data_IF_726274539687
#
_entry.id   IF_726274539687
#
_cell.length_a   1.000
_cell.length_b   1.000
_cell.length_c   1.000
_cell.angle_alpha   90.00
_cell.angle_beta   90.00
_cell.angle_gamma   90.00
#
_symmetry.space_group_name_H-M   'P 1'
#
loop_
_entity.id
_entity.type
_entity.pdbx_description
1 polymer ?
#
# COMPACT_ATOMS: atom_id res chain seq x y z
N UNK A 1 22.52 -1.90 -10.98
CA UNK A 1 23.25 -1.61 -9.19
C UNK A 1 24.57 -1.41 -8.97
N UNK A 2 24.85 -0.28 -8.42
CA UNK A 2 26.19 0.19 -7.64
C UNK A 2 25.85 -1.17 -6.53
N UNK A 3 27.41 -1.42 -6.64
CA UNK A 3 28.07 -2.14 -5.29
C UNK A 3 28.15 -1.30 -3.79
N UNK A 4 27.95 -0.18 -4.09
CA UNK A 4 27.54 0.49 -2.95
C UNK A 4 26.92 1.75 -2.70
N UNK A 5 26.43 2.10 -1.60
CA UNK A 5 25.50 3.43 -1.36
C UNK A 5 26.39 4.40 -0.28
N UNK A 6 25.38 5.33 -0.81
CA UNK A 6 25.91 6.39 0.50
C UNK A 6 25.32 6.69 1.85
N UNK A 7 25.96 6.67 2.95
CA UNK A 7 25.38 7.35 4.29
C UNK A 7 25.44 8.27 4.86
N UNK A 8 24.51 9.15 5.04
CA UNK A 8 24.74 10.16 5.77
C UNK A 8 23.88 9.89 6.74
N UNK A 9 24.27 10.62 7.97
CA UNK A 9 23.66 10.32 9.21
C UNK A 9 24.39 12.04 9.60
N UNK A 10 22.79 12.55 10.06
CA UNK A 10 22.80 14.19 10.56
C UNK A 10 22.77 14.18 11.68
N UNK A 11 23.13 14.57 12.64
CA UNK A 11 22.94 14.99 14.07
C UNK A 11 23.01 16.28 14.66
N UNK A 12 21.74 17.40 14.57
CA UNK A 12 21.70 18.89 14.73
C UNK A 12 21.73 18.66 16.49
N UNK A 13 22.80 19.98 17.30
CA UNK A 13 21.76 19.97 19.10
C UNK A 13 20.56 20.76 18.85
N UNK A 14 20.03 21.04 18.08
CA UNK A 14 18.81 21.99 18.24
C UNK A 14 18.19 21.95 16.72
N UNK A 15 16.55 22.78 16.79
CA UNK A 15 16.28 22.85 15.66
C UNK A 15 15.98 22.15 14.71
N UNK A 16 15.28 20.96 15.04
CA UNK A 16 15.28 19.38 14.14
C UNK A 16 14.50 20.28 13.15
N UNK A 17 13.02 21.15 13.44
CA UNK A 17 12.31 21.32 12.30
C UNK A 17 12.64 21.75 11.51
N UNK A 18 13.90 22.51 11.61
CA UNK A 18 13.85 23.63 10.44
C UNK A 18 14.94 22.46 9.24
N UNK A 19 15.69 21.95 9.78
CA UNK A 19 16.51 21.34 9.07
C UNK A 19 15.85 19.75 8.45
N UNK A 20 15.05 19.32 8.78
CA UNK A 20 14.02 18.60 8.44
C UNK A 20 13.48 19.28 7.06
N UNK A 21 13.06 20.50 7.35
CA UNK A 21 12.36 21.45 6.55
C UNK A 21 13.60 21.60 4.89
N UNK A 22 14.67 21.96 5.64
CA UNK A 22 15.81 22.13 4.81
C UNK A 22 16.01 20.88 3.91
N UNK A 23 16.16 20.10 4.93
CA UNK A 23 16.29 18.33 3.91
C UNK A 23 14.78 18.02 2.84
N UNK A 24 13.92 18.56 3.08
CA UNK A 24 13.03 18.45 1.69
C UNK A 24 13.00 19.07 0.82
N UNK A 25 13.60 20.07 0.84
CA UNK A 25 13.85 21.55 0.21
C UNK A 25 15.17 21.18 -1.04
N UNK A 26 16.26 20.66 0.03
CA UNK A 26 17.49 19.47 -0.85
C UNK A 26 17.83 18.42 -1.31
N UNK A 27 16.71 17.66 -0.89
CA UNK A 27 16.92 16.06 -1.50
C UNK A 27 15.32 15.87 -2.66
N UNK A 28 15.80 15.48 -3.85
CA UNK A 28 14.72 14.93 -4.33
C UNK A 28 14.18 13.03 -4.26
N UNK A 29 15.12 12.56 -3.24
CA UNK A 29 14.97 11.58 -2.42
C UNK A 29 14.74 11.52 -1.01
N UNK A 30 13.28 11.23 -0.51
CA UNK A 30 13.61 11.46 0.65
C UNK A 30 14.55 11.15 1.67
N UNK A 31 14.47 11.42 3.18
CA UNK A 31 15.30 10.82 4.01
C UNK A 31 14.48 10.18 5.01
N UNK A 32 14.88 9.47 5.76
CA UNK A 32 14.76 8.99 7.19
C UNK A 32 14.58 9.64 8.67
N UNK A 33 13.65 9.86 8.98
CA UNK A 33 14.08 10.55 10.89
C UNK A 33 13.82 9.38 11.28
N UNK A 34 15.18 9.82 12.70
CA UNK A 34 15.44 9.35 13.76
C UNK A 34 15.52 10.17 15.16
N UNK A 35 15.48 9.33 16.25
CA UNK A 35 14.98 10.14 17.74
C UNK A 35 15.58 11.50 17.88
N UNK A 36 17.07 11.36 17.33
CA UNK A 36 17.94 12.88 17.44
C UNK A 36 18.34 13.35 15.94
N UNK A 37 17.83 13.08 14.80
CA UNK A 37 18.44 13.61 13.63
C UNK A 37 17.97 12.75 12.42
N UNK A 38 18.65 12.79 11.25
CA UNK A 38 17.81 11.96 9.94
C UNK A 38 19.36 11.40 9.41
N UNK A 39 18.96 10.25 8.64
CA UNK A 39 19.46 9.23 7.68
C UNK A 39 19.20 9.77 6.40
N UNK A 40 20.21 10.15 5.97
CA UNK A 40 20.12 9.86 4.02
C UNK A 40 20.60 8.71 3.23
N UNK A 41 20.14 8.22 2.30
CA UNK A 41 20.61 7.31 1.65
C UNK A 41 20.90 7.35 0.16
N UNK A 42 22.11 6.92 -0.23
CA UNK A 42 21.90 7.36 -2.27
C UNK A 42 22.80 6.55 -2.85
N UNK A 43 22.41 6.47 -3.74
CA UNK A 43 24.03 5.79 -4.62
C UNK A 43 24.70 6.43 -5.41
N UNK A 44 24.39 7.50 -5.20
CA UNK A 44 25.23 9.06 -5.89
C UNK A 44 26.35 9.34 -4.11
N UNK A 45 27.37 10.16 -4.36
CA UNK A 45 27.86 10.64 -3.57
C UNK A 45 27.15 11.58 -2.76
N UNK A 46 27.11 11.75 -1.72
CA UNK A 46 26.23 12.83 -0.29
C UNK A 46 27.09 13.89 0.05
N UNK A 47 28.32 14.20 -0.35
CA UNK A 47 29.08 15.03 -0.57
C UNK A 47 28.86 16.38 -0.35
N UNK A 48 27.77 16.58 -1.30
CA UNK A 48 26.96 18.11 -1.86
C UNK A 48 26.12 18.12 -0.80
N UNK A 49 25.67 17.29 -0.21
CA UNK A 49 23.87 17.36 0.74
C UNK A 49 25.28 17.66 2.23
N UNK A 50 26.03 17.05 2.15
CA UNK A 50 26.74 16.90 4.21
C UNK A 50 27.37 19.05 3.85
N UNK A 51 27.85 19.16 2.55
CA UNK A 51 28.75 20.62 2.69
C UNK A 51 27.34 21.28 2.74
N UNK A 52 26.09 21.46 1.89
CA UNK A 52 24.98 22.05 2.40
C UNK A 52 24.23 22.30 3.72
N UNK A 53 24.04 21.07 4.56
CA UNK A 53 23.61 20.82 5.66
C UNK A 53 24.87 21.81 6.43
N UNK A 54 25.89 21.63 6.61
CA UNK A 54 27.28 22.26 7.34
C UNK A 54 26.99 23.85 7.47
N UNK A 55 26.61 23.94 5.91
CA UNK A 55 26.33 25.89 5.32
C UNK A 55 25.10 26.26 6.13
N UNK A 56 23.91 25.36 6.02
CA UNK A 56 22.82 25.89 6.54
C UNK A 56 22.73 26.09 7.67
N UNK A 57 23.49 25.22 8.93
CA UNK A 57 23.86 25.07 10.39
C UNK A 57 24.59 26.17 10.71
N UNK A 58 25.94 27.05 9.81
CA UNK A 58 26.49 28.08 10.05
C UNK A 58 25.40 29.27 9.75
N UNK A 59 24.53 29.17 8.88
CA UNK A 59 23.84 30.57 8.55
C UNK A 59 22.75 30.52 9.33
N UNK A 60 22.00 29.45 10.26
CA UNK A 60 21.10 29.59 11.01
C UNK A 60 21.63 29.89 12.61
N UNK A 61 23.33 29.58 13.35
CA UNK A 61 23.70 29.76 13.85
C UNK A 61 23.84 31.40 13.67
N UNK A 62 24.19 32.05 12.72
CA UNK A 62 24.47 33.35 12.30
C UNK A 62 23.26 34.40 12.76
N UNK A 63 22.13 33.77 12.18
CA UNK A 63 21.08 34.05 12.10
C UNK A 63 20.23 34.48 13.52
N UNK A 64 20.24 33.30 13.77
CA UNK A 64 19.65 32.97 15.50
C UNK A 64 20.55 33.80 16.33
N UNK A 65 21.90 34.06 16.33
CA UNK A 65 22.83 34.43 17.55
C UNK A 65 23.04 32.89 18.74
N UNK A 66 22.98 31.94 18.04
CA UNK A 66 22.78 30.54 18.95
C UNK A 66 23.69 29.63 18.53
N UNK A 67 24.80 28.86 19.23
CA UNK A 67 25.40 28.03 18.68
C UNK A 67 24.70 26.89 18.48
N UNK A 68 24.84 26.32 17.34
CA UNK A 68 23.83 25.35 16.82
C UNK A 68 25.22 23.96 16.41
N UNK A 69 25.66 23.30 17.16
CA UNK A 69 26.90 22.18 16.81
C UNK A 69 25.44 21.26 15.72
N UNK A 70 26.48 20.71 15.37
CA UNK A 70 25.89 19.11 13.89
C UNK A 70 27.08 18.57 14.17
N UNK A 71 26.83 17.13 14.45
CA UNK A 71 27.47 16.00 13.93
C UNK A 71 27.02 15.07 12.73
N UNK A 72 27.80 14.78 11.57
CA UNK A 72 27.74 14.70 10.47
C UNK A 72 28.37 13.37 9.97
N UNK A 73 28.07 12.16 9.92
CA UNK A 73 28.94 11.07 9.51
C UNK A 73 28.22 10.85 8.44
N UNK A 74 29.19 10.56 7.10
CA UNK A 74 29.11 10.14 6.08
C UNK A 74 30.27 8.88 5.67
N UNK A 75 29.42 7.87 5.83
CA UNK A 75 29.96 6.39 5.38
C UNK A 75 29.68 5.95 3.91
N UNK A 76 30.51 5.11 3.02
CA UNK A 76 30.01 4.14 2.15
C UNK A 76 30.06 3.18 2.52
N UNK A 77 28.81 2.48 2.35
CA UNK A 77 28.53 0.93 2.41
C UNK A 77 28.56 0.13 1.47
N UNK A 78 28.84 -0.98 1.43
CA UNK A 78 28.48 -2.13 0.55
C UNK A 78 26.78 -2.71 0.54
N UNK A 79 26.16 -2.35 -0.79
CA UNK A 79 25.08 -2.65 -0.99
C UNK A 79 24.31 -4.33 -0.46
N UNK A 80 25.37 -5.26 -0.32
CA UNK A 80 25.09 -5.91 0.17
C UNK A 80 24.26 -6.69 1.53
N UNK A 81 24.79 -5.70 2.32
CA UNK A 81 24.59 -5.96 3.56
C UNK A 81 22.99 -4.69 4.26
N UNK A 82 22.61 -4.11 3.47
CA UNK A 82 21.60 -3.56 3.02
C UNK A 82 20.41 -4.26 2.82
N UNK A 83 20.71 -4.50 1.13
CA UNK A 83 19.66 -5.42 0.89
C UNK A 83 19.20 -6.90 1.84
N UNK A 84 20.50 -7.36 2.24
CA UNK A 84 20.20 -8.61 3.10
C UNK A 84 19.25 -7.65 4.73
N UNK A 85 19.50 -6.85 5.32
CA UNK A 85 18.94 -6.28 6.36
C UNK A 85 17.49 -6.03 6.05
N UNK A 86 17.28 -5.55 4.74
CA UNK A 86 15.69 -5.01 4.17
C UNK A 86 15.10 -6.07 4.26
N UNK A 87 15.90 -6.87 3.40
CA UNK A 87 14.97 -8.71 2.91
C UNK A 87 14.82 -9.04 4.02
N UNK A 88 15.69 -9.51 5.37
CA UNK A 88 15.54 -9.89 6.78
C UNK A 88 14.16 -8.78 6.99
N UNK A 89 14.06 -7.83 7.41
CA UNK A 89 12.98 -6.76 7.83
C UNK A 89 11.55 -7.49 7.29
N UNK A 90 11.54 -7.74 6.05
CA UNK A 90 10.47 -8.37 5.10
C UNK A 90 9.82 -9.72 5.57
N UNK A 91 8.62 -9.69 6.34
CA UNK A 91 8.51 -11.36 6.68
C UNK A 91 7.23 -11.87 5.61
N UNK A 92 7.38 -12.53 4.90
CA UNK A 92 6.08 -12.88 4.54
C UNK A 92 4.81 -12.90 5.30
N UNK A 93 3.70 -13.08 4.45
CA UNK A 93 2.00 -13.18 5.50
C UNK A 93 1.35 -14.03 5.18
N UNK A 94 0.80 -14.76 6.11
CA UNK A 94 -0.13 -16.29 5.69
C UNK A 94 -1.29 -15.42 6.24
N UNK A 95 -2.28 -15.82 4.93
CA UNK A 95 -3.76 -15.50 5.26
C UNK A 95 -4.30 -16.31 4.82
N UNK A 96 -4.70 -17.77 5.31
CA UNK A 96 -5.33 -18.81 4.10
C UNK A 96 -6.33 -18.23 3.88
N UNK A 97 -6.47 -18.86 1.99
CA UNK A 97 -5.69 -19.93 1.76
C UNK A 97 -4.21 -18.77 1.01
N UNK A 98 -4.24 -18.29 0.95
CA UNK A 98 -3.34 -17.24 0.89
C UNK A 98 -1.94 -17.10 1.35
N UNK A 99 -0.05 -17.20 0.79
CA UNK A 99 0.52 -16.58 1.49
C UNK A 99 1.47 -15.84 0.71
N UNK A 100 1.61 -14.77 1.10
CA UNK A 100 2.14 -13.23 0.25
C UNK A 100 3.17 -13.24 0.45
N UNK A 101 4.33 -13.18 -0.24
CA UNK A 101 5.51 -13.58 0.03
C UNK A 101 6.71 -12.40 -0.87
N UNK A 102 7.72 -12.08 -0.47
CA UNK A 102 8.35 -11.09 -1.80
C UNK A 102 9.19 -11.91 -2.69
N UNK A 103 9.66 -11.57 -3.67
CA UNK A 103 10.63 -12.31 -5.00
C UNK A 103 11.21 -13.35 -4.21
N UNK A 104 12.10 -12.87 -3.09
CA UNK A 104 13.53 -13.57 -2.67
C UNK A 104 12.89 -14.63 -1.80
N UNK A 105 11.78 -14.79 -1.57
CA UNK A 105 11.54 -16.12 -0.57
C UNK A 105 10.70 -17.03 -1.08
N UNK A 106 10.90 -17.95 -0.46
CA UNK A 106 10.28 -19.43 -1.37
C UNK A 106 8.72 -19.55 -1.19
N UNK A 107 7.84 -19.94 -2.11
CA UNK A 107 6.80 -20.08 -2.10
C UNK A 107 6.05 -21.04 -1.29
N UNK A 108 5.15 -21.22 -0.41
CA UNK A 108 5.09 -22.33 0.46
C UNK A 108 3.88 -22.94 -0.48
N UNK A 109 4.36 -24.46 -0.10
CA UNK A 109 3.32 -25.70 -0.77
C UNK A 109 2.21 -25.28 -0.07
N UNK A 110 0.89 -26.11 -1.04
CA UNK A 110 0.32 -26.31 -0.74
C UNK A 110 -0.65 -24.81 -0.06
N UNK A 111 -0.24 -23.73 -0.74
CA UNK A 111 -0.79 -22.05 -0.41
C UNK A 111 -1.22 -21.55 -1.72
N UNK A 112 -2.10 -20.95 -1.83
CA UNK A 112 -1.60 -19.73 -3.54
C UNK A 112 -0.97 -18.82 -2.80
N UNK A 113 0.43 -18.44 -3.84
CA UNK A 113 1.39 -17.74 -3.35
C UNK A 113 1.07 -16.82 -4.38
N UNK A 114 1.38 -15.72 -3.56
CA UNK A 114 1.45 -14.49 -4.88
C UNK A 114 2.88 -13.71 -3.93
N UNK A 115 3.69 -13.87 -5.04
CA UNK A 115 5.31 -12.64 -4.83
C UNK A 115 5.08 -11.16 -4.99
N UNK A 116 4.90 -10.74 -4.34
CA UNK A 116 4.74 -8.99 -3.99
C UNK A 116 6.16 -8.41 -3.49
N UNK A 117 6.78 -7.50 -3.94
CA UNK A 117 8.05 -7.03 -3.52
C UNK A 117 7.62 -5.50 -3.06
N UNK A 118 7.93 -5.33 -1.36
CA UNK A 118 7.87 -3.81 -0.43
C UNK A 118 7.70 -2.53 -2.48
N UNK A 119 6.67 -2.09 -2.57
CA UNK A 119 7.12 -1.15 -3.21
C UNK A 119 6.74 0.42 -2.34
N UNK A 120 6.78 1.73 -2.93
CA UNK A 120 5.76 2.73 -2.98
C UNK A 120 4.34 2.82 -2.86
N UNK A 121 3.97 1.73 -3.25
CA UNK A 121 2.53 1.94 -3.26
C UNK A 121 1.61 1.19 -2.35
N UNK A 122 0.60 1.22 -1.39
CA UNK A 122 0.23 0.53 -0.31
C UNK A 122 -0.79 -0.78 -1.09
N UNK A 123 -0.38 -1.70 0.26
CA UNK A 123 -0.71 -2.71 0.02
C UNK A 123 0.12 -4.24 -0.06
N UNK A 124 1.47 -4.22 1.33
CA UNK A 124 2.47 -5.39 1.14
C UNK A 124 1.28 -6.60 1.80
N UNK A 125 0.23 -6.72 2.09
CA UNK A 125 -0.55 -7.92 3.02
C UNK A 125 -0.64 -7.87 4.13
N UNK A 126 0.57 -6.84 4.90
CA UNK A 126 0.43 -6.38 6.72
C UNK A 126 -0.13 -6.07 6.94
N UNK A 127 -1.04 -4.70 6.70
CA UNK A 127 -2.25 -3.95 6.91
C UNK A 127 -3.55 -4.64 7.88
N UNK A 128 -4.12 -4.76 8.46
CA UNK A 128 -5.28 -4.88 9.21
C UNK A 128 -6.18 -5.26 7.69
N UNK A 129 -6.11 -4.12 7.32
CA UNK A 129 -7.61 -4.47 6.06
C UNK A 129 -7.04 -5.18 4.71
N UNK A 130 -6.14 -4.54 4.73
CA UNK A 130 -5.97 -6.11 3.37
C UNK A 130 -5.96 -7.46 4.06
N UNK A 131 -5.41 -8.07 4.84
CA UNK A 131 -5.30 -9.26 5.63
C UNK A 131 -6.63 -9.68 5.94
N UNK A 132 -7.99 -8.90 6.28
CA UNK A 132 -9.25 -9.05 5.97
C UNK A 132 -9.79 -9.37 5.09
N UNK A 133 -9.82 -8.46 3.86
CA UNK A 133 -9.86 -8.59 2.78
C UNK A 133 -9.54 -9.95 1.97
N UNK A 134 -8.20 -10.00 2.08
CA UNK A 134 -7.91 -11.72 1.47
C UNK A 134 -8.85 -12.66 2.22
N UNK A 135 -8.97 -13.06 3.41
CA UNK A 135 -10.05 -13.58 4.28
C UNK A 135 -11.37 -13.47 3.58
N UNK A 136 -11.97 -12.74 3.27
CA UNK A 136 -13.27 -12.68 3.00
C UNK A 136 -13.10 -12.85 1.09
N UNK A 137 -12.02 -12.43 0.10
CA UNK A 137 -11.62 -13.14 -0.91
C UNK A 137 -11.56 -14.64 -1.21
N UNK A 138 -11.00 -15.36 0.09
CA UNK A 138 -10.47 -16.56 0.29
C UNK A 138 -11.67 -17.08 0.03
N UNK A 139 -12.88 -16.71 1.27
CA UNK A 139 -14.52 -17.16 1.45
C UNK A 139 -15.11 -17.01 0.13
N UNK A 140 -15.37 -16.29 -0.25
CA UNK A 140 -16.62 -15.55 -1.20
C UNK A 140 -16.00 -15.81 -2.30
N UNK A 141 -14.90 -15.16 -3.29
CA UNK A 141 -14.35 -15.81 -4.29
C UNK A 141 -13.90 -17.04 -5.08
N UNK A 142 -14.98 -17.28 -5.83
CA UNK A 142 -14.86 -18.71 -6.99
C UNK A 142 -14.13 -18.44 -7.96
N UNK A 143 -13.99 -19.95 -8.55
CA UNK A 143 -13.17 -20.14 -9.37
C UNK A 143 -14.40 -19.67 -10.76
N UNK A 144 -14.09 -19.09 -11.98
CA UNK A 144 -14.83 -18.31 -12.97
C UNK A 144 -15.76 -17.14 -12.47
N UNK A 145 -15.24 -16.52 -10.89
CA UNK A 145 -16.39 -15.41 -10.84
C UNK A 145 -16.00 -14.46 -12.03
N UNK A 146 -16.75 -13.43 -11.87
CA UNK A 146 -16.07 -11.67 -12.89
C UNK A 146 -16.25 -11.06 -11.06
N UNK A 147 -14.73 -10.97 -11.32
CA UNK A 147 -14.36 -9.92 -9.82
C UNK A 147 -14.14 -8.41 -10.42
N UNK A 148 -13.91 -7.40 -9.33
CA UNK A 148 -14.01 -6.17 -9.57
C UNK A 148 -12.86 -5.53 -8.38
N UNK A 149 -11.81 -5.27 -8.71
CA UNK A 149 -10.89 -4.61 -7.51
C UNK A 149 -10.97 -3.06 -7.34
N UNK A 150 -11.46 -2.28 -6.62
CA UNK A 150 -11.68 -1.10 -6.72
C UNK A 150 -10.86 -0.11 -5.83
N UNK A 151 -10.06 0.43 -6.66
CA UNK A 151 -8.71 0.87 -5.39
C UNK A 151 -7.92 0.05 -5.60
N UNK A 152 -6.99 -0.46 -6.66
CA UNK A 152 -6.44 -1.35 -6.42
C UNK A 152 -5.34 -1.39 -6.03
N UNK A 153 -4.70 -0.38 -5.82
CA UNK A 153 -3.00 0.10 -5.87
C UNK A 153 -1.89 -1.29 -6.29
N UNK A 154 -1.32 -1.93 -4.74
CA UNK A 154 -0.79 -2.86 -5.66
C UNK A 154 -1.27 -4.14 -6.56
N UNK A 155 -2.68 -3.85 -6.45
CA UNK A 155 -3.24 -5.66 -6.78
C UNK A 155 -3.09 -6.62 -6.50
N UNK A 156 -2.86 -6.24 -5.08
CA UNK A 156 -3.36 -8.05 -4.10
C UNK A 156 -4.14 -8.50 -3.60
N UNK A 157 -5.61 -7.51 -3.47
CA UNK A 157 -6.89 -7.95 -3.91
C UNK A 157 -7.17 -8.87 -5.34
N UNK A 158 -6.75 -8.33 -6.61
CA UNK A 158 -7.02 -8.66 -7.65
C UNK A 158 -6.37 -10.06 -7.65
N UNK A 159 -4.94 -9.66 -7.51
CA UNK A 159 -3.94 -10.89 -7.42
C UNK A 159 -4.56 -12.42 -6.85
N UNK A 160 -5.28 -11.93 -5.36
CA UNK A 160 -5.36 -13.09 -4.91
C UNK A 160 -6.81 -13.59 -5.54
N UNK A 161 -7.87 -12.92 -5.96
CA UNK A 161 -9.20 -13.58 -7.11
C UNK A 161 -8.62 -13.90 -7.82
N UNK A 162 -7.70 -13.87 -8.92
CA UNK A 162 -6.88 -14.49 -10.00
C UNK A 162 -6.61 -15.67 -9.25
N UNK A 163 -5.56 -15.88 -7.97
CA UNK A 163 -5.47 -17.08 -7.44
C UNK A 163 -6.37 -18.03 -7.55
N UNK A 164 -7.66 -17.65 -6.85
CA UNK A 164 -8.69 -18.60 -6.97
C UNK A 164 -9.65 -19.26 -8.10
N UNK A 165 -9.04 -18.60 -9.36
CA UNK A 165 -9.58 -18.63 -10.47
C UNK A 165 -10.43 -17.42 -11.43
N UNK A 166 -10.55 -16.25 -10.44
CA UNK A 166 -12.05 -15.30 -10.71
C UNK A 166 -10.90 -14.85 -12.37
N UNK A 167 -12.14 -14.61 -13.26
CA UNK A 167 -11.66 -13.22 -14.17
C UNK A 167 -11.85 -11.80 -13.42
N UNK A 168 -10.64 -11.36 -13.71
CA UNK A 168 -10.47 -10.01 -12.95
C UNK A 168 -10.14 -8.86 -13.87
N UNK A 169 -11.23 -7.55 -13.46
CA UNK A 169 -11.38 -5.61 -13.59
C UNK A 169 -10.45 -5.52 -12.63
N UNK A 170 -9.81 -4.55 -12.93
CA UNK A 170 -9.31 -3.28 -11.95
C UNK A 170 -9.32 -2.21 -12.41
N UNK A 171 -9.32 -1.04 -11.09
CA UNK A 171 -9.46 0.21 -11.15
C UNK A 171 -8.62 1.16 -10.53
N UNK A 172 -7.71 2.07 -10.75
CA UNK A 172 -7.21 2.66 -9.95
C UNK A 172 -6.89 4.30 -9.92
N UNK A 173 -7.94 5.51 -9.38
CA UNK A 173 -7.61 6.63 -9.92
C UNK A 173 -5.84 7.19 -10.10
N UNK A 174 -4.85 7.04 -9.04
CA UNK A 174 -3.47 6.98 -9.50
C UNK A 174 -2.63 6.27 -10.86
N UNK A 175 -1.82 6.49 -11.77
CA UNK A 175 -1.49 5.75 -12.56
C UNK A 175 -0.58 5.00 -12.72
N UNK A 176 0.25 5.57 -10.56
CA UNK A 176 0.99 4.93 -10.84
C UNK A 176 0.99 3.46 -9.43
N UNK A 177 -0.33 3.11 -9.02
CA UNK A 177 -0.83 2.38 -8.62
C UNK A 177 -1.42 1.36 -10.02
N UNK A 178 -2.00 1.87 -10.84
CA UNK A 178 -2.36 1.37 -12.25
C UNK A 178 -1.13 0.32 -12.61
N UNK A 179 0.53 1.26 -12.78
CA UNK A 179 1.15 0.80 -13.14
C UNK A 179 1.71 -0.77 -12.28
N UNK A 180 1.79 -0.50 -11.03
CA UNK A 180 2.56 -1.33 -10.32
C UNK A 180 1.66 -2.65 -10.08
N UNK A 181 -0.06 -2.42 -10.12
CA UNK A 181 -0.81 -3.84 -10.28
C UNK A 181 -0.28 -4.44 -11.51
N UNK A 182 -0.34 -4.24 -12.42
CA UNK A 182 0.19 -4.32 -13.87
C UNK A 182 1.67 -5.37 -13.82
N UNK A 183 2.71 -4.85 -12.95
CA UNK A 183 3.90 -4.84 -13.14
C UNK A 183 3.69 -6.66 -12.05
N UNK A 184 2.75 -6.15 -10.56
CA UNK A 184 2.99 -7.10 -9.97
C UNK A 184 2.56 -8.53 -10.26
N UNK A 185 0.85 -8.13 -11.65
CA UNK A 185 0.41 -9.49 -12.23
C UNK A 185 1.33 -9.83 -13.20
N UNK A 186 1.81 -9.21 -13.68
CA UNK A 186 3.32 -9.89 -14.92
C UNK A 186 3.89 -10.94 -13.99
N UNK A 187 4.68 -10.43 -12.81
CA UNK A 187 5.68 -11.08 -11.40
C UNK A 187 4.65 -12.43 -11.06
N UNK A 188 4.00 -12.46 -11.03
CA UNK A 188 3.02 -13.20 -10.40
C UNK A 188 2.25 -14.47 -11.70
N UNK A 189 2.66 -14.31 -12.75
CA UNK A 189 2.15 -14.80 -14.47
C UNK A 189 0.68 -14.69 -14.52
N UNK A 190 -0.32 -13.63 -13.90
CA UNK A 190 -0.84 -13.65 -13.94
C UNK A 190 -1.49 -12.60 -15.19
N UNK A 191 -3.00 -12.41 -15.80
CA UNK A 191 -3.48 -10.96 -16.13
C UNK A 191 -4.64 -10.54 -15.51
N UNK A 192 -5.16 -9.27 -15.73
CA UNK A 192 -6.02 -8.51 -15.58
C UNK A 192 -7.00 -9.19 -16.96
N UNK A 193 -8.40 -8.61 -16.86
CA UNK A 193 -8.88 -8.91 -18.28
C UNK A 193 -8.93 -7.56 -18.89
N UNK A 194 -9.54 -6.18 -17.58
CA UNK A 194 -8.83 -4.89 -17.99
C UNK A 194 -8.69 -4.07 -16.87
N UNK A 195 -7.58 -3.64 -16.75
CA UNK A 195 -7.05 -2.42 -15.90
C UNK A 195 -7.19 -1.22 -16.62
N UNK A 196 -7.56 0.18 -15.77
CA UNK A 196 -7.65 1.33 -16.21
C UNK A 196 -7.06 1.84 -15.30
N UNK A 197 -6.98 3.64 -15.37
CA UNK A 197 -7.08 4.76 -14.63
C UNK A 197 -7.66 4.92 -14.62
N UNK A 198 -8.51 5.39 -13.71
CA UNK A 198 -10.02 6.37 -13.18
C UNK A 198 -11.09 5.13 -12.22
N UNK A 199 -12.22 6.24 -12.10
CA UNK A 199 -13.62 5.64 -11.28
C UNK A 199 -14.09 4.04 -12.36
N UNK A 200 -14.69 3.43 -11.39
CA UNK A 200 -15.55 2.26 -11.61
C UNK A 200 -16.49 2.54 -12.85
N UNK A 201 -16.97 3.77 -12.77
CA UNK A 201 -17.87 4.35 -14.00
C UNK A 201 -17.09 4.03 -15.28
N UNK A 202 -16.25 4.09 -15.64
CA UNK A 202 -15.65 4.24 -16.74
C UNK A 202 -15.95 2.69 -17.45
N UNK A 203 -16.26 1.57 -16.69
CA UNK A 203 -17.29 0.02 -16.60
C UNK A 203 -18.45 0.18 -17.10
N UNK A 204 -18.92 -0.71 -18.14
CA UNK A 204 -20.73 -0.69 -18.29
C UNK A 204 -20.37 -2.19 -17.62
N UNK A 205 -19.83 -3.23 -17.52
CA UNK A 205 -19.90 -4.61 -16.95
C UNK A 205 -20.58 -4.65 -15.51
N UNK A 206 -21.14 -6.00 -15.05
CA UNK A 206 -21.47 -6.19 -13.70
C UNK A 206 -20.64 -7.36 -13.21
N UNK A 207 -20.45 -7.58 -11.65
CA UNK A 207 -19.44 -8.55 -11.16
C UNK A 207 -20.13 -9.28 -10.27
N UNK A 208 -19.94 -10.13 -10.00
CA UNK A 208 -20.50 -11.58 -9.23
C UNK A 208 -19.64 -11.01 -7.78
N UNK A 209 -18.27 -10.88 -7.65
CA UNK A 209 -17.83 -10.18 -6.57
C UNK A 209 -17.17 -8.44 -6.78
N UNK A 210 -17.41 -7.24 -5.66
CA UNK A 210 -16.47 -6.22 -6.05
C UNK A 210 -15.92 -5.99 -4.81
N UNK A 211 -14.55 -5.85 -4.77
CA UNK A 211 -13.74 -5.46 -3.41
C UNK A 211 -13.59 -4.59 -3.83
N UNK A 212 -13.14 -3.26 -2.64
CA UNK A 212 -13.04 -1.89 -2.59
C UNK A 212 -11.88 -1.77 -1.12
N UNK A 213 -10.74 -2.04 -0.66
CA UNK A 213 -10.37 -1.09 0.25
C UNK A 213 -9.70 0.02 0.17
N UNK A 214 -10.50 0.84 0.61
CA UNK A 214 -10.21 2.44 0.40
C UNK A 214 -11.08 3.04 1.21
N UNK A 215 -10.74 4.54 1.78
CA UNK A 215 -11.32 5.17 3.02
C UNK A 215 -13.18 5.61 2.43
N UNK A 216 -13.56 5.09 3.99
CA UNK A 216 -14.92 5.59 4.29
C UNK A 216 -15.55 6.31 3.44
N UNK A 217 -15.08 7.46 3.41
CA UNK A 217 -15.86 8.62 2.23
C UNK A 217 -15.94 8.40 1.41
N UNK A 218 -14.96 8.14 0.66
CA UNK A 218 -15.01 7.38 -1.02
C UNK A 218 -15.98 6.30 -1.03
N UNK A 219 -15.82 5.46 -0.31
CA UNK A 219 -17.10 4.14 -0.14
C UNK A 219 -18.03 4.56 -0.36
N UNK A 220 -18.68 5.87 0.89
CA UNK A 220 -20.01 6.33 0.82
C UNK A 220 -20.23 7.25 -0.65
N UNK A 221 -19.38 8.10 -1.24
CA UNK A 221 -19.29 8.58 -2.44
C UNK A 221 -19.94 7.38 -3.15
N UNK A 222 -19.06 6.81 -3.71
CA UNK A 222 -19.27 5.72 -4.61
C UNK A 222 -20.18 4.57 -4.70
N UNK A 223 -20.85 4.34 -3.53
CA UNK A 223 -21.93 3.48 -3.10
C UNK A 223 -23.07 3.27 -4.11
N UNK A 224 -23.50 4.52 -4.84
CA UNK A 224 -24.60 4.43 -6.01
C UNK A 224 -23.67 3.28 -7.33
N UNK A 225 -22.46 3.44 -7.61
CA UNK A 225 -21.91 3.29 -8.84
C UNK A 225 -21.46 1.85 -8.71
N UNK A 226 -21.06 1.36 -7.38
CA UNK A 226 -20.89 0.21 -6.91
C UNK A 226 -22.11 -0.49 -7.28
N UNK A 227 -23.07 -0.47 -6.74
CA UNK A 227 -24.64 -1.33 -6.52
C UNK A 227 -25.03 -1.12 -8.14
N UNK A 228 -24.74 -0.32 -8.73
CA UNK A 228 -24.83 -0.67 -10.37
C UNK A 228 -24.37 -1.41 -10.75
N UNK A 229 -22.96 -1.87 -10.56
CA UNK A 229 -22.08 -2.43 -11.42
C UNK A 229 -22.14 -4.17 -10.05
N UNK A 230 -22.70 -4.38 -9.50
CA UNK A 230 -23.07 -5.57 -8.51
C UNK A 230 -24.23 -6.28 -9.13
N UNK A 231 -23.99 -7.69 -9.12
CA UNK A 231 -24.90 -8.56 -9.97
C UNK A 231 -26.10 -8.67 -9.15
N UNK A 232 -27.03 -8.95 -9.28
CA UNK A 232 -28.54 -9.47 -8.10
C UNK A 232 -28.05 -10.24 -6.75
N UNK A 233 -27.19 -11.35 -6.98
CA UNK A 233 -26.54 -11.95 -5.97
C UNK A 233 -25.05 -11.96 -5.63
N UNK A 234 -24.44 -10.39 -6.13
CA UNK A 234 -23.11 -10.17 -5.84
C UNK A 234 -22.79 -10.23 -4.27
N UNK A 235 -21.29 -10.22 -4.44
CA UNK A 235 -21.19 -9.68 -3.00
C UNK A 235 -20.11 -8.67 -2.90
N UNK A 236 -20.19 -7.57 -2.29
CA UNK A 236 -19.50 -6.38 -1.85
C UNK A 236 -18.43 -6.73 -0.55
N UNK A 237 -17.25 -6.52 -0.94
CA UNK A 237 -16.54 -6.83 0.07
C UNK A 237 -15.48 -5.22 0.73
N UNK A 238 -16.00 -4.55 1.35
CA UNK A 238 -15.70 -3.57 1.82
C UNK A 238 -14.51 -3.14 2.94
N UNK A 239 -13.56 -2.35 2.75
CA UNK A 239 -12.69 -2.41 3.58
C UNK A 239 -11.98 -0.67 3.69
N UNK A 240 -10.88 -0.65 4.52
CA UNK A 240 -9.97 0.66 5.05
C UNK A 240 -11.18 1.69 5.83
N UNK A 241 -12.07 0.89 6.63
CA UNK A 241 -13.05 1.36 7.33
C UNK A 241 -12.74 1.56 8.63
N UNK A 242 -12.68 2.66 9.59
CA UNK A 242 -12.33 2.71 10.62
C UNK A 242 -13.71 2.47 11.54
N UNK A 243 -13.43 1.87 12.85
CA UNK A 243 -14.74 1.50 13.79
C UNK A 243 -15.49 2.87 13.82
N UNK A 244 -15.14 4.17 14.04
CA UNK A 244 -15.71 4.79 14.11
C UNK A 244 -16.87 5.38 12.76
N UNK A 245 -16.35 4.91 11.95
CA UNK A 245 -16.93 5.05 10.24
C UNK A 245 -17.97 4.31 10.15
N UNK A 246 -17.93 2.94 10.59
CA UNK A 246 -18.54 2.03 10.41
C UNK A 246 -20.31 2.33 9.89
N UNK A 247 -21.08 2.72 11.17
CA UNK A 247 -22.49 3.78 10.94
C UNK A 247 -22.91 4.04 9.32
N UNK A 248 -22.02 5.20 9.18
CA UNK A 248 -21.69 6.19 7.98
C UNK A 248 -21.62 5.36 6.60
N UNK A 249 -20.70 4.60 6.63
CA UNK A 249 -20.56 2.95 5.37
C UNK A 249 -22.45 2.29 5.50
N UNK A 250 -22.45 1.61 6.55
CA UNK A 250 -23.53 0.70 6.82
C UNK A 250 -24.93 1.81 6.34
N UNK A 251 -24.94 2.96 6.44
CA UNK A 251 -26.36 3.95 5.73
C UNK A 251 -25.98 3.79 4.53
N UNK A 252 -25.20 4.31 4.12
CA UNK A 252 -25.05 4.36 2.27
C UNK A 252 -25.35 2.74 1.29
N UNK A 253 -25.09 1.70 2.75
CA UNK A 253 -25.44 0.58 2.01
C UNK A 253 -26.32 -0.05 2.55
N UNK A 254 -27.82 0.62 2.59
CA UNK A 254 -28.59 0.06 3.55
C UNK A 254 -29.46 -0.58 2.90
N UNK A 255 -29.36 -1.14 1.98
CA UNK A 255 -29.99 -2.14 0.77
C UNK A 255 -29.58 -3.46 0.80
N UNK A 256 -28.21 -3.37 1.62
CA UNK A 256 -27.44 -4.73 1.55
C UNK A 256 -27.93 -5.30 2.70
N UNK A 257 -27.51 -6.66 2.57
CA UNK A 257 -27.60 -7.23 4.09
C UNK A 257 -25.96 -7.27 4.32
N UNK A 258 -25.78 -7.48 5.92
CA UNK A 258 -24.53 -7.65 6.27
C UNK A 258 -24.34 -9.19 6.05
N UNK A 259 -23.61 -9.97 6.20
CA UNK A 259 -23.26 -11.06 5.96
C UNK A 259 -21.84 -11.51 6.82
N UNK A 260 -21.36 -11.01 6.73
CA UNK A 260 -19.67 -10.91 7.63
C UNK A 260 -19.02 -9.58 8.37
N UNK A 261 -18.85 -9.57 9.33
CA UNK A 261 -18.00 -8.41 9.58
C UNK A 261 -16.30 -8.48 10.36
N UNK A 262 -15.59 -8.22 9.54
CA UNK A 262 -14.35 -8.61 10.47
C UNK A 262 -13.62 -7.56 11.46
N UNK A 263 -13.19 -7.24 12.58
CA UNK A 263 -12.41 -5.81 12.68
C UNK A 263 -11.24 -7.28 13.38
N UNK A 264 -10.21 -6.28 13.31
CA UNK A 264 -8.77 -5.85 13.19
C UNK A 264 -8.23 -5.04 14.03
N UNK A 265 -8.27 -4.11 15.43
CA UNK A 265 -7.93 -3.26 15.80
C UNK A 265 -9.09 -2.65 15.30
N UNK A 266 -8.55 -1.03 14.91
CA UNK A 266 -9.65 0.21 14.64
C UNK A 266 -10.29 -0.19 13.39
N UNK A 267 -9.93 -1.28 12.62
CA UNK A 267 -10.30 -1.37 11.15
C UNK A 267 -11.21 -2.65 10.93
N UNK A 268 -12.36 -2.31 10.16
CA UNK A 268 -13.41 -2.74 9.72
C UNK A 268 -13.54 -3.55 8.31
N UNK A 269 -13.95 -4.45 8.19
CA UNK A 269 -14.29 -5.16 6.60
C UNK A 269 -15.75 -5.57 6.65
N UNK A 270 -16.71 -5.19 5.95
CA UNK A 270 -17.91 -5.29 5.76
C UNK A 270 -18.03 -6.74 4.44
N UNK A 271 -18.62 -7.70 4.59
CA UNK A 271 -19.09 -8.32 3.56
C UNK A 271 -20.08 -7.71 3.38
N UNK A 272 -20.93 -7.36 2.11
CA UNK A 272 -22.29 -7.50 2.42
C UNK A 272 -22.63 -8.19 0.75
N UNK A 273 -24.32 -8.22 1.00
CA UNK A 273 -25.25 -8.91 -0.27
C UNK A 273 -26.22 -7.79 -0.42
N UNK A 274 -27.21 -7.71 -1.99
CA UNK A 274 -27.80 -7.20 -1.73
C UNK A 274 -29.13 -7.82 -1.02
N UNK A 275 -29.77 -6.98 -0.75
CA UNK A 275 -31.44 -7.80 -0.18
C UNK A 275 -32.13 -8.26 -1.09
N UNK A 276 -32.41 -9.98 -0.52
CA UNK A 276 -33.08 -10.68 -1.72
C UNK A 276 -34.82 -9.78 -2.38
N UNK A 277 -35.63 -9.58 -2.91
CA UNK A 277 -36.67 -9.22 -2.86
C UNK A 277 -37.68 -10.34 -3.07
N UNK A 278 -37.67 -10.34 -0.89
CA UNK A 278 -38.95 -10.99 -0.48
C UNK A 278 -40.16 -10.43 -1.11
#
# INVERSE_FOLDING_TARGET
MNDYYYMLVIKPSSHLELFSDFLVDLLPVGFEEIDDGFVVRSEESLETVLWGVEQFAEALQKALGEVIDIDCVLTKEKNDDWIAQYQNAIQPVRVDPFYIHPTWETPLEGMLNIAIDPALAFGTGHHPTTASCLRAIGKHVHSGNEVMDVGCGSGILALAAMRKGAIVDACDTDPVSVQNALENAEQNHLSYRRIWEGPITLSEETFDVIVANIVADVLVFIASDLKKRLRSDGTLILSGIMDKYEDKVLRAYRTFDLKERFQENEWITLVLTEKGNK
#
